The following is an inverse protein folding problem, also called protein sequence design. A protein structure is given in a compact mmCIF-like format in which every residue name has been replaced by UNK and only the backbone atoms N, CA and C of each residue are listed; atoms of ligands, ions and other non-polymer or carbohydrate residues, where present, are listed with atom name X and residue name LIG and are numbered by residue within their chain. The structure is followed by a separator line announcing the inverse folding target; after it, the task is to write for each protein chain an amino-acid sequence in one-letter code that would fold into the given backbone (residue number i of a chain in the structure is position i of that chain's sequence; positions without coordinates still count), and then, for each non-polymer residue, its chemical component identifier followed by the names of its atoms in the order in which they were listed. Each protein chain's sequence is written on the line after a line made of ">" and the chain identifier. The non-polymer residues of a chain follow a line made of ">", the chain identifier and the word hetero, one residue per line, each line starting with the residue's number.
data_IF_299169274561
#
_entry.id   IF_299169274561
#
_cell.length_a   1.000
_cell.length_b   1.000
_cell.length_c   1.000
_cell.angle_alpha   90.00
_cell.angle_beta   90.00
_cell.angle_gamma   90.00
#
_symmetry.space_group_name_H-M   'P 1'
#
loop_
_entity.id
_entity.type
_entity.pdbx_description
1 polymer ?
#
# COMPACT_ATOMS: atom_id res chain seq x y z
N UNK A 1 10.61 2.48 14.88
CA UNK A 1 10.22 3.53 14.10
C UNK A 1 10.63 3.49 12.52
N UNK A 2 12.11 3.38 12.17
CA UNK A 2 12.34 3.60 10.93
C UNK A 2 11.90 2.59 10.05
N UNK A 3 11.68 1.18 10.46
CA UNK A 3 11.48 0.07 9.66
C UNK A 3 10.46 -0.10 9.46
N UNK A 4 9.54 0.45 10.79
CA UNK A 4 7.77 -0.03 10.49
C UNK A 4 7.66 1.45 8.93
N UNK A 5 8.23 2.69 9.00
CA UNK A 5 8.01 3.42 8.06
C UNK A 5 8.50 2.80 6.43
N UNK A 6 9.38 2.45 6.66
CA UNK A 6 10.07 1.28 5.08
C UNK A 6 8.58 0.57 4.90
N UNK A 7 8.40 -0.63 5.87
CA UNK A 7 7.16 -1.49 5.58
C UNK A 7 5.94 -0.61 4.71
N UNK A 8 5.71 0.57 5.72
CA UNK A 8 4.73 1.50 5.25
C UNK A 8 4.96 1.66 3.85
N UNK A 9 5.96 2.25 3.58
CA UNK A 9 6.17 2.53 1.91
C UNK A 9 5.62 1.53 1.14
N UNK A 10 6.63 0.79 1.67
CA UNK A 10 6.35 -0.81 0.71
C UNK A 10 4.12 -1.16 0.96
N UNK A 11 3.69 -1.26 1.45
CA UNK A 11 2.21 -1.43 2.06
C UNK A 11 1.86 -0.14 0.78
N UNK A 12 2.02 1.13 1.08
CA UNK A 12 1.71 2.03 0.72
C UNK A 12 1.75 2.39 -1.31
N UNK A 13 2.60 1.41 -1.80
CA UNK A 13 3.63 1.35 -3.13
C UNK A 13 1.65 0.63 -3.35
N UNK A 14 1.38 -0.38 -2.97
CA UNK A 14 0.53 -1.17 -3.38
C UNK A 14 -0.90 -0.73 -3.68
N UNK A 15 -1.14 0.15 -2.55
CA UNK A 15 -2.01 0.77 -2.11
C UNK A 15 -2.52 2.05 -3.49
N UNK A 16 -1.17 2.90 -3.69
CA UNK A 16 -1.19 3.44 -5.04
C UNK A 16 -1.74 2.88 -5.97
N UNK A 17 -0.84 1.85 -6.65
CA UNK A 17 -1.44 0.29 -7.07
C UNK A 17 -3.04 0.18 -7.84
N UNK A 18 -3.24 -0.48 -6.65
CA UNK A 18 -4.93 -0.66 -6.27
C UNK A 18 -5.69 0.72 -6.53
N UNK A 19 -5.50 1.90 -6.20
CA UNK A 19 -6.05 3.09 -6.29
C UNK A 19 -6.45 3.42 -7.37
N UNK A 20 -5.23 3.43 -8.62
CA UNK A 20 -5.20 4.17 -9.85
C UNK A 20 -6.08 3.11 -10.54
N UNK A 21 -6.45 1.74 -9.99
CA UNK A 21 -7.25 0.72 -10.74
C UNK A 21 -8.75 1.11 -10.15
N UNK A 22 -9.01 1.97 -9.43
CA UNK A 22 -10.25 1.76 -8.79
C UNK A 22 -11.12 3.24 -9.13
N UNK A 23 -9.63 4.07 -9.41
CA UNK A 23 -10.26 5.51 -9.56
C UNK A 23 -10.42 5.67 -11.43
N UNK A 24 -10.09 4.24 -11.94
CA UNK A 24 -10.16 4.09 -13.31
C UNK A 24 -9.04 5.22 -14.03
N UNK A 25 -8.15 5.12 -13.35
CA UNK A 25 -7.44 6.05 -14.10
C UNK A 25 -5.71 5.56 -14.64
N UNK A 26 -5.29 5.64 -15.51
CA UNK A 26 -3.92 5.29 -16.38
C UNK A 26 -3.38 3.99 -15.67
N UNK A 27 -2.75 3.06 -15.85
CA UNK A 27 -1.78 2.66 -14.70
C UNK A 27 -0.25 3.10 -15.08
N UNK A 28 -0.47 3.63 -13.63
CA UNK A 28 0.59 4.49 -12.40
C UNK A 28 2.23 4.27 -13.52
N UNK A 29 2.80 4.96 -14.06
CA UNK A 29 4.13 5.18 -14.43
C UNK A 29 5.05 5.50 -13.03
N UNK A 30 6.35 4.57 -12.79
CA UNK A 30 7.39 4.43 -12.20
C UNK A 30 7.63 6.57 -11.47
N UNK A 31 7.75 7.06 -12.58
CA UNK A 31 7.78 8.46 -12.27
C UNK A 31 7.14 8.76 -10.73
N UNK A 32 5.39 8.81 -11.47
CA UNK A 32 4.32 9.48 -10.37
C UNK A 32 4.16 8.53 -8.96
N UNK A 33 5.03 6.84 -9.33
CA UNK A 33 4.90 6.23 -7.87
C UNK A 33 5.79 6.78 -6.89
N UNK A 34 7.45 7.34 -7.48
CA UNK A 34 8.52 8.11 -6.70
C UNK A 34 7.71 9.48 -6.19
N UNK A 35 6.76 10.25 -6.66
CA UNK A 35 6.77 11.59 -6.85
C UNK A 35 5.50 11.30 -5.30
N UNK A 36 4.53 10.51 -5.40
CA UNK A 36 3.54 9.94 -4.38
C UNK A 36 4.31 9.24 -2.92
N UNK A 37 5.24 8.53 -3.56
CA UNK A 37 6.04 8.21 -2.28
C UNK A 37 7.25 9.22 -1.59
N UNK A 38 7.56 10.59 -2.20
CA UNK A 38 8.06 11.64 -1.69
C UNK A 38 7.01 12.38 -0.92
N UNK A 39 6.21 12.80 -1.38
CA UNK A 39 5.04 13.48 -1.20
C UNK A 39 4.34 12.72 0.72
N UNK A 40 4.62 11.39 0.28
CA UNK A 40 4.50 10.61 1.70
C UNK A 40 5.35 10.74 2.65
N UNK A 41 6.57 11.00 2.60
CA UNK A 41 7.57 11.16 3.17
C UNK A 41 7.59 12.37 4.36
N UNK A 42 7.51 13.37 3.06
CA UNK A 42 7.18 15.04 3.73
C UNK A 42 5.71 14.82 4.80
N UNK A 43 4.79 14.31 4.21
CA UNK A 43 3.64 14.06 5.04
C UNK A 43 4.12 13.42 6.33
N UNK A 44 5.30 12.58 6.07
CA UNK A 44 5.13 11.44 7.61
C UNK A 44 6.26 12.57 8.74
N UNK A 45 6.97 13.18 7.93
CA UNK A 45 8.01 14.31 8.63
C UNK A 45 6.88 15.44 9.50
N UNK A 46 5.95 16.10 9.54
CA UNK A 46 5.34 16.93 9.02
C UNK A 46 4.37 16.30 10.11
N UNK A 47 4.27 15.22 10.00
CA UNK A 47 3.59 14.21 11.55
C UNK A 47 4.15 13.81 12.92
N UNK A 48 5.56 13.73 12.55
CA UNK A 48 6.13 13.87 13.22
C UNK A 48 6.76 14.70 13.90
N UNK A 49 6.59 15.91 13.71
CA UNK A 49 6.74 17.43 13.93
C UNK A 49 5.81 17.58 14.79
N UNK A 50 4.69 17.65 14.02
CA UNK A 50 3.50 17.79 15.27
C UNK A 50 3.35 16.81 16.41
N UNK A 51 3.97 15.74 16.37
CA UNK A 51 4.01 14.78 17.52
C UNK A 51 3.36 13.47 17.26
N UNK A 52 2.62 13.47 16.19
CA UNK A 52 1.77 11.92 16.13
C UNK A 52 2.90 10.90 16.26
N UNK A 53 2.57 9.97 17.75
CA UNK A 53 3.76 8.71 17.12
C UNK A 53 3.19 7.55 16.26
N UNK A 54 2.48 7.78 15.54
CA UNK A 54 1.97 6.48 14.52
C UNK A 54 2.76 7.65 13.17
N UNK A 55 3.39 6.23 12.31
CA UNK A 55 3.68 7.28 11.26
C UNK A 55 2.62 6.99 10.38
N UNK A 56 2.12 8.32 9.12
CA UNK A 56 1.62 8.19 8.37
C UNK A 56 1.69 7.61 6.69
N UNK A 57 0.57 6.71 6.86
CA UNK A 57 0.66 5.56 5.44
C UNK A 57 -0.52 5.62 4.57
N UNK A 58 -0.63 5.35 3.61
CA UNK A 58 -1.69 5.43 2.91
C UNK A 58 -2.96 4.66 3.26
N UNK A 59 -4.17 5.38 3.80
CA UNK A 59 -5.59 4.78 4.32
C UNK A 59 -6.38 3.44 3.15
N UNK A 60 -5.92 2.47 3.56
CA UNK A 60 -6.58 1.06 3.00
C UNK A 60 -8.30 1.12 3.00
N UNK A 61 -8.99 2.07 3.74
CA UNK A 61 -9.89 2.35 4.15
C UNK A 61 -10.31 3.28 3.33
N UNK A 62 -9.69 4.30 2.78
CA UNK A 62 -10.21 5.16 1.59
C UNK A 62 -10.07 4.52 -0.01
N UNK A 63 -9.15 4.19 0.21
CA UNK A 63 -9.11 3.11 -0.86
C UNK A 63 -10.28 2.05 -1.28
N UNK A 64 -10.97 1.48 -0.62
CA UNK A 64 -11.93 0.74 -0.58
C UNK A 64 -12.87 1.07 -0.67
N UNK A 65 -13.18 2.65 0.17
CA UNK A 65 -14.67 3.58 -0.04
C UNK A 65 -14.29 4.28 -1.79
N UNK A 66 -13.65 4.24 -1.86
CA UNK A 66 -12.83 5.03 -3.73
C UNK A 66 -13.61 3.45 -4.43
N UNK A 67 -13.16 2.66 -4.15
CA UNK A 67 -14.25 1.48 -4.94
C UNK A 67 -15.27 1.19 -5.11
N UNK A 68 -15.54 1.13 -3.49
CA UNK A 68 -17.50 1.02 -3.97
C UNK A 68 -18.26 2.26 -4.24
N UNK A 69 -17.65 4.06 -3.98
CA UNK A 69 -18.18 4.96 -4.44
C UNK A 69 -18.21 4.95 -6.03
N UNK A 70 -17.06 4.73 -6.56
CA UNK A 70 -16.40 5.09 -7.60
C UNK A 70 -16.47 6.21 -7.93
N UNK A 71 -15.71 7.13 -6.90
CA UNK A 71 -15.48 8.62 -7.14
C UNK A 71 -13.96 9.15 -7.34
N UNK A 72 -13.43 9.06 -8.05
CA UNK A 72 -11.87 9.21 -7.89
C UNK A 72 -11.30 10.38 -8.17
N UNK A 73 -12.47 11.37 -7.91
CA UNK A 73 -12.09 13.12 -7.55
C UNK A 73 -11.40 13.52 -6.96
N UNK A 74 -10.16 14.20 -7.19
CA UNK A 74 -9.59 14.80 -6.27
C UNK A 74 -9.80 15.98 -5.69
N UNK A 75 -11.25 16.96 -5.90
CA UNK A 75 -11.90 17.63 -5.07
C UNK A 75 -12.76 17.25 -3.89
N UNK A 76 -12.60 15.84 -4.00
CA UNK A 76 -13.33 15.30 -2.22
C UNK A 76 -12.68 14.95 -1.15
N UNK A 77 -11.35 14.46 -1.78
CA UNK A 77 -10.23 14.39 -1.01
C UNK A 77 -9.75 15.76 -0.18
N UNK A 78 -9.59 16.70 -1.34
CA UNK A 78 -9.13 18.08 -0.53
C UNK A 78 -10.16 18.78 0.50
N UNK A 79 -11.52 18.52 -0.08
CA UNK A 79 -12.86 18.74 1.39
C UNK A 79 -12.46 18.40 2.17
N UNK A 80 -12.47 17.00 1.80
CA UNK A 80 -12.44 16.36 3.15
C UNK A 80 -11.46 16.23 4.14
N UNK A 81 -10.12 16.69 3.45
CA UNK A 81 -8.82 17.54 4.36
C UNK A 81 -9.01 18.91 4.93
N UNK A 82 -10.12 19.83 4.27
CA UNK A 82 -10.22 20.71 4.87
C UNK A 82 -11.38 20.38 5.97
N UNK A 83 -12.23 19.72 6.03
CA UNK A 83 -13.35 19.27 7.05
C UNK A 83 -12.50 18.56 8.13
N UNK A 84 -11.39 17.87 7.71
CA UNK A 84 -10.22 16.92 9.17
C UNK A 84 -9.76 18.53 10.11
N UNK A 85 -9.31 18.80 9.19
CA UNK A 85 -8.62 20.32 10.03
C UNK A 85 -9.38 20.84 10.62
N UNK A 86 -10.56 21.61 9.99
CA UNK A 86 -11.62 21.82 10.78
C UNK A 86 -12.12 21.45 12.06
N UNK A 87 -12.52 19.71 12.01
CA UNK A 87 -12.75 19.17 13.21
C UNK A 87 -11.97 18.81 14.08
N UNK A 88 -10.66 19.06 13.69
CA UNK A 88 -9.58 18.47 14.66
C UNK A 88 -9.50 19.54 16.21
N UNK A 89 -10.09 21.36 15.33
CA UNK A 89 -9.89 22.17 15.99
C UNK A 89 -10.81 22.15 16.84
N UNK A 90 -11.90 21.62 17.01
CA UNK A 90 -13.19 21.38 17.94
C UNK A 90 -13.28 19.96 18.67
N UNK A 91 -12.63 20.47 20.07
CA UNK A 91 -12.42 18.99 20.18
C UNK A 91 -13.95 18.18 21.06
N UNK A 92 -15.06 18.87 21.05
CA UNK A 92 -16.51 18.30 21.66
C UNK A 92 -16.91 17.55 20.52
N UNK A 93 -16.65 17.57 18.73
CA UNK A 93 -16.51 16.38 18.08
C UNK A 93 -15.53 15.38 17.93
N UNK A 94 -14.34 15.97 18.61
CA UNK A 94 -13.34 14.66 18.80
C UNK A 94 -14.11 13.45 19.94
N UNK A 95 -14.90 14.17 21.06
CA UNK A 95 -15.31 13.41 22.03
C UNK A 95 -16.80 12.48 21.37
N UNK A 96 -17.38 13.11 20.37
CA UNK A 96 -18.51 12.53 19.68
C UNK A 96 -17.81 11.52 19.15
N UNK A 97 -16.96 11.90 18.00
CA UNK A 97 -16.14 10.20 17.60
C UNK A 97 -15.23 9.53 18.34
N UNK A 98 -15.04 9.68 19.60
CA UNK A 98 -14.57 8.72 20.62
C UNK A 98 -15.85 7.81 21.22
N UNK A 99 -16.85 8.68 21.27
CA UNK A 99 -18.02 7.43 21.92
C UNK A 99 -18.86 6.48 20.80
N UNK A 100 -18.14 6.21 19.78
CA UNK A 100 -18.86 5.65 18.80
C UNK A 100 -18.32 4.37 19.02
N UNK A 101 -18.54 3.05 19.42
CA UNK A 101 -18.42 1.73 19.60
C UNK A 101 -17.55 1.16 18.43
N UNK A 102 -16.01 0.26 19.31
CA UNK A 102 -15.20 -0.31 18.27
C UNK A 102 -15.60 -1.20 17.32
N UNK A 103 -17.23 -2.07 17.99
CA UNK A 103 -18.05 -2.87 16.77
C UNK A 103 -17.87 -2.16 15.50
N UNK A 104 -18.41 -0.94 15.37
CA UNK A 104 -19.19 -0.41 14.45
C UNK A 104 -17.70 0.09 13.32
N UNK A 105 -16.36 0.21 14.00
CA UNK A 105 -15.38 0.90 13.53
C UNK A 105 -14.77 -1.16 12.74
N UNK A 106 -15.02 -2.10 13.37
CA UNK A 106 -14.75 -3.61 12.86
C UNK A 106 -15.46 -4.10 11.80
N UNK A 107 -16.60 -3.82 11.75
CA UNK A 107 -17.77 -3.76 10.99
C UNK A 107 -17.36 -3.11 9.78
N UNK A 108 -17.46 -2.29 9.48
CA UNK A 108 -16.75 -1.01 8.21
C UNK A 108 -15.19 -1.73 8.18
N UNK A 109 -14.21 -2.08 8.56
CA UNK A 109 -13.23 -2.47 8.43
C UNK A 109 -13.38 -3.58 7.43
N UNK A 110 -14.01 -4.14 8.02
CA UNK A 110 -14.28 -5.68 7.16
C UNK A 110 -14.83 -5.63 5.82
N UNK A 111 -15.48 -4.44 5.27
CA UNK A 111 -15.99 -4.14 4.13
C UNK A 111 -15.33 -3.44 3.13
N UNK A 112 -14.31 -2.51 3.81
CA UNK A 112 -13.13 -2.06 3.23
C UNK A 112 -12.24 -2.77 2.63
N UNK A 113 -11.81 -3.79 3.77
CA UNK A 113 -10.39 -4.64 3.16
C UNK A 113 -10.96 -5.40 2.58
N UNK A 114 -12.48 -5.90 2.33
CA UNK A 114 -12.27 -6.84 0.94
C UNK A 114 -12.64 -6.29 0.16
N UNK A 115 -12.91 -4.89 -0.53
CA UNK A 115 -13.00 -4.30 -1.47
C UNK A 115 -11.43 -4.12 -2.05
N UNK A 116 -10.81 -3.48 -1.07
CA UNK A 116 -9.29 -3.86 -1.43
C UNK A 116 -8.07 -4.90 -1.69
N UNK A 117 -9.05 -6.23 -1.16
CA UNK A 117 -8.75 -7.61 -1.34
C UNK A 117 -9.42 -7.64 -2.69
N UNK A 118 -10.29 -7.30 -2.83
CA UNK A 118 -10.20 -8.12 -4.32
C UNK A 118 -10.33 -7.25 -5.32
N UNK A 119 -9.69 -6.06 -5.26
CA UNK A 119 -8.49 -5.35 -5.95
C UNK A 119 -7.56 -5.68 -6.12
N UNK A 120 -6.54 -5.89 -5.61
CA UNK A 120 -5.60 -6.97 -5.21
C UNK A 120 -5.81 -8.22 -6.34
N UNK A 121 -6.84 -9.06 -6.13
CA UNK A 121 -7.22 -9.83 -7.07
C UNK A 121 -7.31 -9.94 -8.80
N UNK A 122 -8.04 -8.43 -8.59
CA UNK A 122 -8.01 -8.12 -9.77
C UNK A 122 -6.95 -8.16 -11.10
N UNK A 123 -5.94 -7.92 -9.86
CA UNK A 123 -4.01 -7.91 -10.61
C UNK A 123 -4.17 -9.40 -11.60
N UNK A 124 -4.25 -10.29 -10.64
CA UNK A 124 -4.05 -11.81 -11.43
C UNK A 124 -4.38 -12.10 -12.65
N UNK A 125 -5.89 -11.01 -12.98
CA UNK A 125 -6.42 -11.25 -14.80
C UNK A 125 -4.80 -11.20 -15.36
N UNK A 126 -3.87 -10.49 -15.32
CA UNK A 126 -3.02 -9.94 -16.16
C UNK A 126 -1.95 -10.93 -15.85
N UNK A 127 -1.74 -12.15 -15.04
CA UNK A 127 -1.21 -13.25 -14.73
C UNK A 127 -1.63 -14.45 -15.30
N UNK A 128 -0.51 -15.33 -16.26
CA UNK A 128 -0.95 -16.24 -16.61
C UNK A 128 -1.59 -17.24 -15.37
N UNK A 129 -2.78 -17.55 -15.11
CA UNK A 129 -3.17 -18.66 -14.15
C UNK A 129 -3.22 -20.30 -14.16
N UNK A 130 -3.18 -20.22 -15.46
CA UNK A 130 -2.69 -21.84 -16.46
C UNK A 130 -1.68 -22.35 -15.84
N UNK A 131 -0.95 -21.83 -15.56
CA UNK A 131 0.28 -21.90 -15.36
C UNK A 131 1.22 -22.65 -13.99
N UNK A 132 1.57 -23.70 -13.76
CA UNK A 132 1.86 -24.17 -12.79
C UNK A 132 2.57 -23.19 -11.35
N UNK A 133 3.70 -22.74 -12.32
CA UNK A 133 4.63 -21.53 -11.46
C UNK A 133 4.03 -20.71 -11.14
N UNK A 134 2.99 -19.63 -11.60
CA UNK A 134 2.35 -19.01 -11.43
C UNK A 134 1.19 -18.90 -9.71
N UNK A 135 0.41 -20.05 -10.04
CA UNK A 135 -0.17 -20.66 -9.24
C UNK A 135 0.54 -21.06 -7.61
N UNK A 136 2.17 -21.08 -8.00
CA UNK A 136 2.88 -21.71 -7.04
C UNK A 136 3.13 -20.82 -6.38
N UNK A 137 3.51 -19.85 -6.70
CA UNK A 137 3.94 -18.76 -6.44
C UNK A 137 3.10 -18.01 -5.53
N UNK A 138 1.89 -17.68 -6.29
CA UNK A 138 0.82 -17.05 -5.74
C UNK A 138 0.09 -17.66 -4.29
N UNK A 139 0.13 -19.16 -4.46
CA UNK A 139 -0.64 -19.82 -2.96
C UNK A 139 0.46 -20.12 -2.13
N UNK A 140 2.13 -20.28 -2.11
CA UNK A 140 3.15 -20.36 -1.67
C UNK A 140 3.30 -18.77 -0.96
N UNK A 141 3.06 -17.63 -1.44
CA UNK A 141 3.59 -16.62 -1.27
C UNK A 141 2.35 -15.78 -0.25
N UNK A 142 1.21 -15.95 -0.77
CA UNK A 142 0.16 -15.81 0.45
C UNK A 142 -0.12 -16.81 2.03
N UNK A 143 0.25 -17.75 1.79
CA UNK A 143 0.69 -18.82 2.78
C UNK A 143 1.63 -18.40 3.74
N UNK A 144 2.46 -18.38 2.93
CA UNK A 144 4.03 -17.66 4.15
C UNK A 144 3.60 -16.14 4.77
N UNK A 145 2.96 -15.22 3.61
CA UNK A 145 2.67 -14.09 3.93
C UNK A 145 2.02 -14.11 5.29
N UNK A 146 0.42 -15.37 5.44
CA UNK A 146 -0.07 -14.75 6.84
C UNK A 146 0.79 -15.73 7.82
N UNK A 147 1.68 -16.73 7.95
CA UNK A 147 2.19 -17.63 8.76
C UNK A 147 3.11 -17.15 9.69
N UNK A 148 3.90 -16.77 8.57
CA UNK A 148 5.47 -16.07 9.25
C UNK A 148 5.02 -14.93 10.12
N UNK A 149 4.02 -13.82 9.82
CA UNK A 149 3.54 -12.90 10.86
C UNK A 149 2.85 -13.29 12.24
N UNK A 150 1.84 -13.91 11.35
CA UNK A 150 1.07 -14.62 12.70
C UNK A 150 2.18 -15.49 13.86
N UNK A 151 2.96 -16.13 13.34
CA UNK A 151 4.26 -16.50 14.27
C UNK A 151 4.81 -15.76 14.98
N UNK A 152 5.54 -14.39 14.41
CA UNK A 152 5.91 -13.77 15.38
C UNK A 152 4.95 -12.86 15.90
N UNK A 153 3.75 -12.21 15.78
CA UNK A 153 2.61 -11.68 16.74
C UNK A 153 2.03 -12.66 18.03
N UNK A 154 1.83 -13.74 17.80
CA UNK A 154 1.69 -14.89 18.81
C UNK A 154 2.81 -14.92 20.18
N UNK A 155 4.14 -15.16 19.34
CA UNK A 155 5.16 -15.03 20.12
C UNK A 155 5.20 -13.86 20.67
N UNK A 156 5.24 -12.48 20.46
CA UNK A 156 5.43 -11.43 20.95
C UNK A 156 4.26 -11.17 21.69
N UNK A 157 3.30 -11.80 21.90
CA UNK A 157 1.68 -11.97 22.68
C UNK A 157 1.83 -12.57 24.19
N UNK A 158 2.83 -13.78 23.44
CA UNK A 158 3.26 -14.74 24.58
C UNK A 158 3.96 -14.28 25.79
N UNK A 159 5.42 -13.89 24.79
CA UNK A 159 6.61 -13.57 25.90
C UNK A 159 7.22 -12.20 25.81
N UNK A 160 6.02 -11.05 24.97
CA UNK A 160 6.40 -9.75 25.53
C UNK A 160 7.34 -8.92 24.96
N UNK A 161 7.99 -9.84 23.88
CA UNK A 161 9.14 -9.53 22.93
C UNK A 161 9.25 -10.21 21.56
N UNK A 162 9.46 -9.98 20.78
CA UNK A 162 9.62 -10.44 19.23
C UNK A 162 10.72 -11.69 19.45
N UNK A 163 10.12 -12.65 18.41
CA UNK A 163 10.80 -13.34 18.15
C UNK A 163 12.99 -13.59 18.40
N UNK A 164 13.28 -12.38 17.64
CA UNK A 164 14.76 -11.59 18.12
C UNK A 164 14.77 -11.03 19.08
N UNK A 165 15.61 -11.28 20.00
CA UNK A 165 15.79 -10.36 21.63
C UNK A 165 17.40 -10.13 21.87
N UNK A 166 17.67 -9.35 20.94
CA UNK A 166 19.53 -9.10 21.11
C UNK A 166 18.76 -7.66 22.18
N UNK A 167 20.16 -7.54 22.78
CA UNK A 167 20.93 -6.42 23.59
C UNK A 167 20.67 -5.52 22.62
N UNK A 168 20.45 -5.40 21.59
CA UNK A 168 20.31 -3.97 20.63
C UNK A 168 18.73 -3.92 20.05
N UNK A 169 17.96 -2.70 21.00
CA UNK A 169 16.76 -2.79 20.43
C UNK A 169 16.49 -2.31 18.79
N UNK A 170 17.41 -1.79 18.48
CA UNK A 170 17.42 -1.22 16.88
C UNK A 170 17.39 -2.80 15.93
N UNK A 171 18.48 -3.22 16.77
CA UNK A 171 18.35 -4.60 15.72
C UNK A 171 17.32 -5.26 16.06
N UNK A 172 16.98 -5.66 17.18
CA UNK A 172 15.21 -5.65 16.78
C UNK A 172 14.01 -5.54 16.20
N UNK A 173 14.23 -3.92 15.98
CA UNK A 173 13.17 -3.72 15.79
C UNK A 173 13.75 -4.20 14.07
N UNK A 174 14.77 -4.10 13.43
CA UNK A 174 15.11 -4.34 11.71
C UNK A 174 14.81 -5.78 11.06
N UNK A 175 14.64 -6.42 12.46
CA UNK A 175 14.05 -7.66 12.24
C UNK A 175 12.44 -8.11 12.43
N UNK A 176 11.76 -8.03 13.67
CA UNK A 176 10.86 -8.29 14.01
C UNK A 176 9.83 -7.00 13.24
N UNK A 177 9.72 -5.75 12.74
CA UNK A 177 8.93 -5.20 12.20
C UNK A 177 8.62 -5.82 11.11
N UNK A 178 10.15 -5.90 9.92
CA UNK A 178 9.37 -6.74 8.43
C UNK A 178 8.67 -7.73 8.40
N UNK A 179 8.86 -8.84 9.35
CA UNK A 179 8.24 -9.86 9.32
C UNK A 179 7.01 -10.07 9.95
N UNK A 180 6.60 -9.22 10.84
CA UNK A 180 5.38 -8.90 11.69
C UNK A 180 4.61 -8.62 10.34
N UNK A 181 4.89 -8.18 9.53
CA UNK A 181 3.91 -7.54 8.34
C UNK A 181 3.39 -8.45 7.38
N UNK A 182 2.11 -8.69 7.23
CA UNK A 182 1.80 -9.75 6.28
C UNK A 182 2.14 -9.30 4.71
N UNK A 183 1.64 -8.12 4.19
CA UNK A 183 1.66 -7.33 3.42
C UNK A 183 3.31 -7.68 2.64
N UNK A 184 4.39 -7.44 3.80
CA UNK A 184 5.61 -7.00 3.46
C UNK A 184 6.22 -8.58 3.13
N UNK A 185 6.28 -9.72 3.93
CA UNK A 185 6.31 -10.60 3.81
C UNK A 185 5.73 -11.93 2.43
N UNK A 186 4.47 -11.62 2.38
CA UNK A 186 3.93 -11.98 1.07
C UNK A 186 4.86 -11.07 -0.21
N UNK A 187 4.81 -9.97 -0.37
CA UNK A 187 5.31 -9.35 -1.13
C UNK A 187 6.80 -9.93 -1.95
N UNK A 188 7.36 -9.88 -0.23
CA UNK A 188 9.11 -10.11 -0.54
C UNK A 188 9.33 -11.46 -1.14
N UNK A 189 8.26 -12.86 -0.31
CA UNK A 189 8.57 -14.03 -0.98
C UNK A 189 7.97 -14.07 -2.48
N UNK A 190 6.74 -13.21 -3.06
CA UNK A 190 6.10 -13.23 -4.38
C UNK A 190 7.58 -12.75 -5.16
N UNK A 191 8.18 -11.72 -4.93
CA UNK A 191 8.84 -11.26 -5.95
C UNK A 191 10.28 -11.90 -5.68
N UNK A 192 10.81 -12.92 -4.40
CA UNK A 192 11.98 -13.79 -4.36
C UNK A 192 11.92 -14.77 -4.97
N UNK A 193 10.41 -15.30 -5.30
CA UNK A 193 10.03 -16.84 -6.20
C UNK A 193 9.91 -16.42 -7.72
N UNK A 194 9.30 -15.46 -8.11
CA UNK A 194 8.99 -14.87 -9.02
C UNK A 194 10.80 -14.24 -9.97
N UNK A 195 11.56 -14.12 -9.31
CA UNK A 195 12.89 -13.55 -9.55
C UNK A 195 13.55 -15.12 -9.93
N UNK A 196 13.40 -16.13 -8.72
CA UNK A 196 13.99 -17.15 -8.78
C UNK A 196 13.21 -18.69 -10.00
N UNK A 197 12.60 -18.90 -9.54
CA UNK A 197 12.01 -19.56 -10.57
C UNK A 197 12.16 -19.65 -11.94
N UNK A 198 13.07 -20.64 -12.59
CA UNK A 198 12.78 -20.54 -14.38
C UNK A 198 13.83 -19.51 -15.00
N UNK A 199 14.26 -18.70 -14.46
CA UNK A 199 14.75 -16.96 -15.22
C UNK A 199 14.48 -17.06 -16.41
N UNK A 200 15.12 -18.09 -17.36
CA UNK A 200 15.56 -18.35 -18.81
C UNK A 200 14.49 -18.56 -19.56
N UNK A 201 13.34 -19.11 -19.36
CA UNK A 201 12.05 -19.59 -20.48
C UNK A 201 11.46 -17.93 -21.26
N UNK A 202 11.73 -17.42 -22.18
CA UNK A 202 10.37 -16.81 -23.03
C UNK A 202 9.54 -16.42 -22.60
N UNK A 203 8.95 -17.71 -22.29
CA UNK A 203 7.39 -17.77 -21.91
C UNK A 203 7.18 -17.27 -20.37
N UNK A 204 7.96 -17.03 -19.73
CA UNK A 204 7.89 -16.48 -18.46
C UNK A 204 7.19 -15.16 -18.71
N UNK A 205 7.65 -14.07 -19.91
CA UNK A 205 7.32 -12.55 -19.94
C UNK A 205 5.99 -12.51 -19.95
N UNK A 206 5.67 -13.65 -20.73
CA UNK A 206 3.97 -13.71 -21.49
C UNK A 206 3.19 -13.98 -19.67
N UNK A 207 3.76 -14.91 -18.77
CA UNK A 207 3.08 -15.33 -17.88
C UNK A 207 3.05 -14.25 -16.42
N UNK A 208 4.05 -13.44 -16.51
CA UNK A 208 4.27 -12.19 -15.69
C UNK A 208 3.31 -11.32 -16.14
N UNK A 209 2.39 -11.27 -17.21
CA UNK A 209 1.66 -10.09 -17.94
C UNK A 209 2.91 -8.98 -18.12
N UNK A 210 4.34 -8.80 -18.34
CA UNK A 210 5.14 -8.03 -18.13
C UNK A 210 5.05 -7.43 -19.42
N UNK A 211 4.65 -7.93 -20.68
CA UNK A 211 4.12 -7.25 -21.60
C UNK A 211 2.96 -6.40 -22.21
N UNK A 212 1.84 -6.46 -20.85
CA UNK A 212 0.87 -5.65 -20.74
C UNK A 212 1.62 -4.45 -19.87
N UNK A 213 1.83 -4.49 -19.16
CA UNK A 213 2.68 -3.35 -18.01
C UNK A 213 3.43 -2.36 -19.00
N UNK A 214 4.63 -2.99 -20.07
CA UNK A 214 5.46 -2.78 -20.72
C UNK A 214 5.02 -0.89 -21.24
N UNK A 215 3.67 -1.35 -21.62
CA UNK A 215 3.40 0.22 -22.49
C UNK A 215 3.12 1.15 -21.75
N UNK A 216 2.92 0.95 -20.26
CA UNK A 216 2.71 1.86 -19.34
C UNK A 216 4.09 2.66 -18.25
N UNK A 217 4.99 2.02 -18.92
CA UNK A 217 6.31 2.39 -17.85
C UNK A 217 6.95 3.89 -17.89
N UNK A 218 6.67 4.49 -19.36
CA UNK A 218 6.69 5.99 -19.49
C UNK A 218 5.63 6.55 -19.00
N UNK A 219 6.04 7.56 -18.57
CA UNK A 219 4.82 9.07 -18.22
C UNK A 219 4.58 9.37 -19.69
N UNK A 220 5.36 9.57 -20.31
CA UNK A 220 5.29 10.52 -21.82
C UNK A 220 4.62 9.36 -22.78
N UNK A 221 4.07 7.94 -22.73
CA UNK A 221 3.30 7.33 -23.63
C UNK A 221 2.03 7.58 -23.71
N UNK A 222 1.08 7.90 -22.77
CA UNK A 222 0.03 8.14 -22.89
C UNK A 222 -0.80 9.84 -22.34
N UNK A 223 -1.43 10.11 -23.30
CA UNK A 223 -1.66 11.89 -22.94
C UNK A 223 -2.62 12.01 -21.76
N UNK A 224 -3.30 10.70 -21.77
CA UNK A 224 -4.05 10.85 -20.63
C UNK A 224 -3.40 10.69 -19.31
N UNK A 225 -2.08 10.25 -19.07
CA UNK A 225 -1.34 10.29 -17.56
C UNK A 225 -1.13 11.73 -17.20
N UNK A 226 -1.27 12.51 -18.00
CA UNK A 226 -0.96 13.79 -17.83
C UNK A 226 -1.75 14.68 -17.32
N UNK A 227 -3.46 14.33 -17.58
CA UNK A 227 -4.83 14.43 -16.84
C UNK A 227 -4.83 13.94 -15.29
N UNK A 228 -4.65 12.75 -15.59
CA UNK A 228 -4.93 12.19 -13.90
C UNK A 228 -3.69 12.36 -13.17
N UNK A 229 -2.45 12.65 -13.71
CA UNK A 229 -1.41 12.98 -12.52
C UNK A 229 -0.42 13.80 -12.56
N UNK A 230 -1.19 14.96 -12.96
CA UNK A 230 -0.97 16.61 -13.05
C UNK A 230 -1.11 16.93 -11.74
N UNK A 231 -0.07 17.66 -10.93
CA UNK A 231 -0.30 18.27 -9.88
C UNK A 231 -0.96 19.99 -9.39
N UNK A 232 -1.32 19.66 -8.55
CA UNK A 232 -1.99 21.17 -7.98
C UNK A 232 -0.99 22.42 -8.52
N UNK A 233 -1.27 23.39 -8.73
CA UNK A 233 -0.87 25.04 -8.73
C UNK A 233 -0.22 24.61 -9.89
N UNK A 234 0.41 23.98 -10.61
CA UNK A 234 1.55 23.56 -11.68
C UNK A 234 3.05 22.97 -10.98
N UNK A 235 2.63 22.72 -9.17
CA UNK A 235 3.89 22.10 -9.05
C UNK A 235 4.51 20.65 -10.23
N UNK A 236 4.03 20.52 -11.21
CA UNK A 236 4.77 19.64 -12.39
C UNK A 236 6.17 19.88 -12.82
N UNK A 237 6.13 21.39 -12.77
CA UNK A 237 7.37 22.33 -12.87
C UNK A 237 8.45 22.27 -11.69
N UNK A 238 8.10 22.14 -10.33
CA UNK A 238 9.15 21.95 -9.77
C UNK A 238 9.78 20.20 -9.46
N UNK A 239 8.54 19.18 -9.80
CA UNK A 239 8.68 17.85 -9.58
C UNK A 239 8.25 17.29 -10.89
N UNK A 240 9.20 16.79 -11.63
CA UNK A 240 8.84 16.77 -13.13
C UNK A 240 8.68 15.35 -13.03
N UNK A 241 8.09 14.65 -13.83
CA UNK A 241 7.93 13.11 -14.16
C UNK A 241 8.32 12.13 -15.13
N UNK A 242 9.45 12.91 -15.65
CA UNK A 242 10.60 12.41 -17.09
C UNK A 242 11.48 11.34 -15.90
#
# INVERSE_FOLDING_TARGET
>A
MMMASFVALVESTGAFIAVSRFASATPMPPSVLSRGVGWQGVAILLSGLFGTGNGSSVSVENAGLLALTRVGSRRVVQISAGFMIFFSVLGKFGAVFASIPSSIFAGLYCLFFAYVGAGGLSFLQFCNLNSFRTMFILGFSIFIGLSVPQYFNEYTAIKGFGPVNTSGRWFNDIINVPFASEAFVAGCMAYFLDNTLHKKDSSIRKDRGKHWWAKFKSFKGDTRSEEFYSLPFNLNKYFPSV
#
